data_IF_252168869023
#
_entry.id   IF_252168869023
#
_cell.length_a   1.000
_cell.length_b   1.000
_cell.length_c   1.000
_cell.angle_alpha   90.00
_cell.angle_beta   90.00
_cell.angle_gamma   90.00
#
_symmetry.space_group_name_H-M   'P 1'
#
loop_
_entity.id
_entity.type
_entity.pdbx_description
1 polymer ?
#
# COMPACT_ATOMS: atom_id res chain seq x y z
N UNK A 1 -43.54 41.00 41.40
CA UNK A 1 -43.24 39.76 42.23
C UNK A 1 -42.58 38.52 41.50
N UNK A 2 -41.07 38.03 42.11
CA UNK A 2 -40.46 37.08 41.15
C UNK A 2 -41.02 35.67 41.61
N UNK A 3 -40.84 34.76 40.56
CA UNK A 3 -40.02 33.53 40.58
C UNK A 3 -39.24 32.94 39.29
N UNK A 4 -37.87 32.89 39.50
CA UNK A 4 -37.19 32.33 38.53
C UNK A 4 -37.49 31.01 38.72
N UNK A 5 -37.77 30.48 37.76
CA UNK A 5 -37.78 28.56 37.95
C UNK A 5 -36.46 27.86 37.36
N UNK A 6 -35.56 27.74 37.96
CA UNK A 6 -34.16 27.52 37.90
C UNK A 6 -34.33 26.41 36.32
N UNK A 7 -32.68 26.97 35.99
CA UNK A 7 -32.23 25.85 34.43
C UNK A 7 -32.12 24.27 35.15
N UNK A 8 -33.10 23.79 34.35
CA UNK A 8 -32.77 22.17 34.71
C UNK A 8 -32.80 21.91 32.89
N UNK A 9 -31.30 22.29 32.60
CA UNK A 9 -30.70 22.15 31.80
C UNK A 9 -30.24 20.16 31.78
N UNK A 10 -31.63 19.48 31.85
CA UNK A 10 -30.90 18.01 31.24
C UNK A 10 -30.62 18.24 29.99
N UNK A 11 -29.14 18.48 29.79
CA UNK A 11 -28.61 18.17 28.59
C UNK A 11 -28.75 16.54 28.27
N UNK A 12 -29.40 15.43 27.12
CA UNK A 12 -29.68 15.11 26.57
C UNK A 12 -27.97 14.76 26.16
N UNK A 13 -27.46 14.17 26.76
CA UNK A 13 -25.93 14.36 26.16
C UNK A 13 -25.81 12.90 25.09
N UNK A 14 -26.24 12.86 24.20
CA UNK A 14 -26.82 11.53 23.11
C UNK A 14 -25.50 11.39 22.75
N UNK A 15 -25.00 10.23 23.22
CA UNK A 15 -23.33 9.46 23.00
C UNK A 15 -23.75 9.69 21.13
N UNK A 16 -22.93 10.49 20.90
CA UNK A 16 -22.61 10.79 18.92
C UNK A 16 -21.60 10.11 18.56
N UNK A 17 -21.88 8.12 18.52
CA UNK A 17 -20.93 7.39 17.88
C UNK A 17 -21.00 7.65 16.62
N UNK A 18 -19.65 8.46 16.76
CA UNK A 18 -18.68 9.04 15.29
C UNK A 18 -18.40 7.44 15.15
N UNK A 19 -18.81 7.81 13.53
CA UNK A 19 -18.42 6.46 12.79
C UNK A 19 -16.79 6.23 13.02
N UNK A 20 -15.79 5.67 13.28
CA UNK A 20 -14.60 4.98 13.19
C UNK A 20 -14.31 4.07 12.02
N UNK A 21 -13.61 5.10 11.35
CA UNK A 21 -13.63 4.53 9.44
C UNK A 21 -12.60 3.57 9.94
N UNK A 22 -12.85 2.37 9.51
CA UNK A 22 -12.05 1.06 9.68
C UNK A 22 -10.86 1.30 8.83
N UNK A 23 -9.92 1.84 9.18
CA UNK A 23 -8.31 2.35 8.30
C UNK A 23 -8.12 0.57 8.28
N UNK A 24 -8.61 -0.04 7.48
CA UNK A 24 -7.41 -1.55 6.83
C UNK A 24 -6.29 -0.98 6.77
N UNK A 25 -5.17 -1.65 7.82
CA UNK A 25 -3.74 -2.03 7.38
C UNK A 25 -3.17 -2.55 6.24
N UNK A 26 -2.47 -1.86 5.70
CA UNK A 26 -1.27 -2.14 4.53
C UNK A 26 -0.41 -3.84 4.84
N UNK A 27 -0.59 -4.79 3.90
CA UNK A 27 0.10 -5.61 4.03
C UNK A 27 0.49 -6.65 3.14
N UNK A 28 1.67 -7.37 3.11
CA UNK A 28 1.91 -7.65 2.27
C UNK A 28 0.82 -9.31 2.19
N UNK A 29 0.55 -9.52 0.87
CA UNK A 29 -0.16 -11.19 0.55
C UNK A 29 0.94 -12.03 0.19
N UNK A 30 1.74 -11.49 -0.60
CA UNK A 30 3.13 -12.25 -1.14
C UNK A 30 4.28 -11.46 -1.19
N UNK A 31 5.47 -12.21 -0.84
CA UNK A 31 6.54 -11.33 -0.94
C UNK A 31 7.92 -12.32 -1.49
N UNK A 32 8.53 -11.33 -2.35
CA UNK A 32 9.65 -11.60 -3.14
C UNK A 32 10.65 -12.89 -2.23
N UNK A 33 10.93 -13.99 -2.79
CA UNK A 33 11.57 -15.04 -1.84
C UNK A 33 12.84 -14.99 -2.96
N UNK A 34 14.02 -15.49 -2.26
CA UNK A 34 15.19 -15.80 -3.05
C UNK A 34 15.27 -16.60 -4.40
N UNK A 35 15.92 -16.11 -5.87
CA UNK A 35 15.63 -17.09 -6.96
C UNK A 35 17.05 -16.84 -7.35
N UNK A 36 17.57 -18.18 -7.85
CA UNK A 36 19.05 -18.22 -8.81
C UNK A 36 18.57 -18.66 -10.02
N UNK A 37 19.16 -17.99 -11.10
CA UNK A 37 18.50 -18.15 -12.37
C UNK A 37 19.72 -18.11 -13.32
N UNK A 38 19.89 -18.41 -15.06
CA UNK A 38 20.79 -18.68 -15.94
C UNK A 38 20.73 -16.85 -16.33
N UNK A 39 22.50 -16.62 -16.26
CA UNK A 39 22.67 -15.42 -17.56
C UNK A 39 22.11 -15.65 -18.40
N UNK A 40 21.08 -14.47 -18.87
CA UNK A 40 20.17 -14.22 -20.12
C UNK A 40 18.97 -14.72 -20.08
N UNK A 41 18.22 -15.22 -18.87
CA UNK A 41 17.39 -15.35 -18.60
C UNK A 41 16.44 -14.41 -18.09
N UNK A 42 15.01 -14.89 -18.37
CA UNK A 42 13.45 -14.04 -17.84
C UNK A 42 13.63 -14.37 -16.36
N UNK A 43 13.78 -13.17 -15.36
CA UNK A 43 13.59 -13.59 -14.03
C UNK A 43 12.31 -12.80 -13.50
N UNK A 44 11.37 -13.26 -12.13
CA UNK A 44 10.32 -12.47 -12.04
C UNK A 44 10.03 -12.80 -10.63
N UNK A 45 10.41 -11.47 -9.95
CA UNK A 45 10.07 -11.31 -8.90
C UNK A 45 8.77 -11.36 -8.26
N UNK A 46 8.12 -12.21 -7.31
CA UNK A 46 6.86 -11.74 -7.27
C UNK A 46 6.53 -11.08 -5.87
N UNK A 47 5.32 -10.04 -5.84
CA UNK A 47 4.84 -8.86 -5.00
C UNK A 47 3.32 -8.96 -4.99
N UNK A 48 2.77 -8.92 -4.15
CA UNK A 48 1.17 -8.07 -3.59
C UNK A 48 1.05 -7.82 -2.40
N UNK A 49 0.10 -6.40 -2.29
CA UNK A 49 0.09 -5.92 -1.41
C UNK A 49 -1.44 -5.23 -1.03
N UNK A 50 -2.33 -6.46 -0.07
CA UNK A 50 -3.65 -5.70 0.29
C UNK A 50 -3.89 -4.40 0.92
N UNK A 51 -4.80 -3.93 0.95
CA UNK A 51 -4.74 -2.70 1.16
C UNK A 51 -3.81 -2.05 1.16
N UNK A 52 -3.31 -1.54 0.10
CA UNK A 52 -2.00 -0.68 -0.83
C UNK A 52 -2.46 0.53 -0.41
N UNK A 53 -1.67 1.14 0.45
CA UNK A 53 -1.81 2.97 0.93
C UNK A 53 -0.49 3.60 0.24
N UNK A 54 -0.76 4.51 -0.62
CA UNK A 54 0.73 5.22 -1.08
C UNK A 54 0.94 4.36 -2.26
N UNK A 55 2.19 4.64 -2.23
CA UNK A 55 3.59 4.12 -3.67
C UNK A 55 4.18 2.91 -2.73
N UNK A 56 4.61 1.96 -4.48
CA UNK A 56 4.74 1.12 -3.86
C UNK A 56 6.55 1.29 -4.97
N UNK A 57 7.51 0.94 -4.59
CA UNK A 57 9.17 0.76 -4.93
C UNK A 57 9.58 -0.43 -5.02
N UNK A 58 10.21 -1.10 -6.18
CA UNK A 58 11.01 -1.80 -5.52
C UNK A 58 13.01 -1.09 -5.04
N UNK A 59 13.10 -1.75 -4.74
CA UNK A 59 14.62 -1.88 -4.50
C UNK A 59 15.54 -2.84 -5.23
N UNK A 60 16.64 -2.13 -5.76
CA UNK A 60 17.77 -3.30 -6.08
C UNK A 60 19.73 -2.86 -5.22
N UNK A 61 20.42 -4.09 -4.48
CA UNK A 61 21.44 -3.29 -3.91
C UNK A 61 21.08 -2.69 -3.15
N UNK A 62 19.91 -2.04 -2.07
CA UNK A 62 19.40 -1.25 -1.23
C UNK A 62 18.98 0.76 -2.23
N UNK A 63 19.11 0.55 -3.75
CA UNK A 63 18.90 1.71 -4.56
C UNK A 63 17.34 1.46 -5.05
N UNK A 64 16.90 2.39 -5.01
CA UNK A 64 15.34 2.50 -5.38
C UNK A 64 14.81 2.61 -7.16
N UNK A 65 14.76 1.89 -7.35
CA UNK A 65 13.97 1.80 -9.01
C UNK A 65 13.40 2.21 -9.22
N UNK A 66 12.73 3.71 -8.58
CA UNK A 66 11.28 4.70 -8.64
C UNK A 66 10.19 3.66 -8.50
N UNK A 67 8.80 4.92 -8.50
CA UNK A 67 7.87 4.98 -8.13
C UNK A 67 7.06 4.59 -9.39
N UNK A 68 7.19 4.29 -10.93
CA UNK A 68 7.11 4.15 -12.13
C UNK A 68 7.03 2.71 -12.53
N UNK A 69 5.97 2.12 -13.29
CA UNK A 69 5.67 1.36 -13.32
C UNK A 69 6.93 1.04 -14.97
N UNK A 70 7.21 2.25 -15.63
CA UNK A 70 8.35 1.86 -16.75
C UNK A 70 9.30 1.97 -16.09
N UNK A 71 9.98 2.05 -14.36
CA UNK A 71 11.63 2.08 -14.32
C UNK A 71 12.37 2.39 -15.21
N UNK A 72 11.55 4.26 -15.99
CA UNK A 72 12.71 4.65 -17.21
C UNK A 72 13.87 4.66 -16.72
N UNK A 73 15.19 4.41 -17.48
CA UNK A 73 16.64 4.19 -16.77
C UNK A 73 16.87 2.94 -16.75
N UNK A 74 15.75 1.88 -16.71
CA UNK A 74 16.44 0.29 -16.55
C UNK A 74 15.83 -0.15 -17.16
N UNK A 75 15.88 -0.43 -18.58
CA UNK A 75 15.32 -0.86 -19.53
C UNK A 75 15.33 -2.45 -19.66
N UNK A 76 16.11 -3.18 -18.58
CA UNK A 76 16.05 -4.58 -18.28
C UNK A 76 15.18 -4.93 -16.92
N UNK A 77 14.54 -3.55 -16.44
CA UNK A 77 13.59 -4.13 -15.42
C UNK A 77 11.97 -3.41 -15.75
N UNK A 78 11.39 -4.22 -15.45
CA UNK A 78 9.83 -3.45 -15.87
C UNK A 78 9.15 -3.50 -14.37
N UNK A 79 7.72 -3.02 -13.57
CA UNK A 79 6.88 -3.61 -12.98
C UNK A 79 5.58 -3.78 -13.65
N UNK A 80 5.12 -4.95 -13.72
CA UNK A 80 3.82 -5.66 -14.66
C UNK A 80 2.56 -6.14 -13.49
N UNK A 81 1.65 -6.02 -14.36
CA UNK A 81 0.16 -6.20 -13.17
C UNK A 81 -0.22 -4.89 -13.23
N UNK A 82 -1.67 -4.90 -12.09
CA UNK A 82 -2.47 -3.67 -11.80
C UNK A 82 -2.23 -3.18 -10.52
N UNK A 83 -2.57 -2.35 -10.36
CA UNK A 83 -2.79 -1.21 -8.87
C UNK A 83 -3.64 -1.90 -7.94
N UNK A 84 -4.64 -2.50 -8.48
CA UNK A 84 -6.23 -3.34 -8.13
C UNK A 84 -5.94 -4.71 -7.40
N UNK A 85 -5.02 -5.03 -8.17
CA UNK A 85 -5.06 -6.52 -8.15
C UNK A 85 -3.34 -7.25 -7.30
N UNK A 86 -2.84 -6.00 -6.93
CA UNK A 86 -1.47 -5.98 -6.54
C UNK A 86 -0.72 -6.32 -7.46
N UNK A 87 0.48 -5.51 -8.03
CA UNK A 87 1.63 -5.08 -8.24
C UNK A 87 2.59 -6.39 -8.37
N UNK A 88 2.29 -7.40 -9.56
CA UNK A 88 2.80 -8.67 -8.98
C UNK A 88 3.93 -9.17 -9.97
N UNK A 89 5.13 -8.03 -10.47
CA UNK A 89 6.34 -8.62 -10.87
C UNK A 89 7.71 -7.78 -10.83
N UNK A 90 8.78 -7.60 -11.02
CA UNK A 90 10.17 -7.43 -11.34
C UNK A 90 10.86 -8.12 -12.54
N UNK A 91 10.19 -7.55 -13.65
CA UNK A 91 10.60 -8.99 -15.19
C UNK A 91 12.52 -8.19 -15.54
N UNK A 92 13.35 -9.21 -14.80
CA UNK A 92 14.77 -8.87 -15.20
C UNK A 92 15.45 -9.84 -16.17
N UNK A 93 16.33 -9.59 -16.86
CA UNK A 93 17.45 -10.37 -17.82
C UNK A 93 19.01 -10.40 -16.70
N UNK A 94 18.91 -11.06 -16.11
CA UNK A 94 20.51 -11.55 -15.60
C UNK A 94 21.64 -11.25 -16.67
N UNK A 95 22.74 -11.04 -16.00
CA UNK A 95 24.09 -10.36 -17.19
C UNK A 95 25.01 -10.34 -16.58
#
# INVERSE_FOLDING_TARGET
>A
MASRWLFMTTALITIQTTPSSTYEEQRFAMEPQNQTAIVGSRVTLPCRVINKSGVLQWTKDDFGLGPYRNLSGYDRYRMIGSDEEGCHFLGGREG
#
